data_IF_120337600460
#
_entry.id   IF_120337600460
#
_cell.length_a   1.000
_cell.length_b   1.000
_cell.length_c   1.000
_cell.angle_alpha   90.00
_cell.angle_beta   90.00
_cell.angle_gamma   90.00
#
_symmetry.space_group_name_H-M   'P 1'
#
loop_
_entity.id
_entity.type
_entity.pdbx_description
1 polymer ?
#
# COMPACT_ATOMS: atom_id res chain seq x y z
N UNK A 1 46.00 1.45 6.04
CA UNK A 1 46.32 1.96 7.77
C UNK A 1 46.30 3.48 7.29
N UNK A 2 44.50 4.26 7.48
CA UNK A 2 45.01 6.03 7.49
C UNK A 2 44.20 5.83 8.76
N UNK A 3 45.63 6.62 9.13
CA UNK A 3 45.13 7.67 10.80
C UNK A 3 44.30 8.79 10.20
N UNK A 4 42.90 8.39 10.61
CA UNK A 4 41.95 10.00 11.01
C UNK A 4 42.90 10.63 12.09
N UNK A 5 42.90 12.50 11.69
CA UNK A 5 43.58 12.98 13.10
C UNK A 5 42.56 12.92 13.88
N UNK A 6 43.78 12.72 15.28
CA UNK A 6 42.79 13.34 16.33
C UNK A 6 42.14 14.64 16.51
N UNK A 7 41.02 14.99 16.76
CA UNK A 7 40.52 16.03 17.25
C UNK A 7 39.66 16.59 16.11
N UNK A 8 38.81 16.17 15.14
CA UNK A 8 37.40 16.72 14.34
C UNK A 8 36.39 15.39 14.54
N UNK A 9 35.30 16.35 15.68
CA UNK A 9 34.10 15.82 15.44
C UNK A 9 33.49 15.46 13.87
N UNK A 10 32.90 14.51 13.81
CA UNK A 10 32.14 13.55 12.90
C UNK A 10 30.94 15.16 12.34
N UNK A 11 30.90 15.28 11.21
CA UNK A 11 29.51 15.95 10.68
C UNK A 11 28.76 15.52 10.14
N UNK A 12 27.35 15.34 11.04
CA UNK A 12 26.04 14.44 10.58
C UNK A 12 24.77 15.19 10.24
N UNK A 13 23.69 15.31 9.28
CA UNK A 13 22.73 15.97 9.54
C UNK A 13 21.01 15.10 10.13
N UNK A 14 20.89 15.80 10.65
CA UNK A 14 19.53 15.34 11.03
C UNK A 14 18.33 16.22 10.18
N UNK A 15 17.70 14.90 9.77
CA UNK A 15 16.27 15.74 9.02
C UNK A 15 14.90 15.60 9.82
N UNK A 16 14.40 16.46 10.31
CA UNK A 16 13.33 16.55 10.84
C UNK A 16 12.23 16.15 10.14
N UNK A 17 11.06 15.82 10.66
CA UNK A 17 9.77 15.23 9.92
C UNK A 17 9.49 16.98 9.24
N UNK A 18 9.88 17.76 9.57
CA UNK A 18 9.25 19.37 8.67
C UNK A 18 10.06 19.08 7.54
N UNK A 19 11.26 18.48 7.30
CA UNK A 19 12.00 18.32 6.03
C UNK A 19 13.54 18.82 6.21
N UNK A 20 13.52 19.92 7.21
CA UNK A 20 14.48 20.60 7.42
C UNK A 20 15.58 19.99 8.12
N UNK A 21 16.85 19.93 7.48
CA UNK A 21 18.42 19.49 7.53
C UNK A 21 19.09 20.24 8.57
N UNK A 22 19.02 19.90 10.11
CA UNK A 22 20.05 20.42 11.07
C UNK A 22 21.19 19.43 11.37
N UNK A 23 22.55 20.42 10.92
CA UNK A 23 23.67 19.91 11.26
C UNK A 23 24.01 19.83 12.52
N UNK A 24 25.15 18.56 12.83
CA UNK A 24 25.58 18.43 14.33
C UNK A 24 26.88 17.80 14.35
N UNK A 25 27.66 18.17 15.01
CA UNK A 25 29.20 17.34 15.20
C UNK A 25 28.42 16.62 16.29
N UNK A 26 29.03 15.12 15.80
CA UNK A 26 28.76 14.02 16.99
C UNK A 26 30.23 13.27 16.64
N UNK A 27 30.81 12.69 17.99
CA UNK A 27 31.32 11.82 17.90
C UNK A 27 31.23 10.35 17.86
N UNK A 28 32.65 9.23 17.68
CA UNK A 28 31.99 8.23 17.42
C UNK A 28 31.74 7.38 18.56
N UNK A 29 32.61 7.73 19.72
CA UNK A 29 32.40 7.40 20.96
C UNK A 29 30.95 7.76 22.20
N UNK A 30 30.25 8.95 21.16
CA UNK A 30 28.83 9.67 21.72
C UNK A 30 27.78 8.64 21.68
N UNK A 31 27.31 8.62 22.95
CA UNK A 31 25.63 7.55 23.18
C UNK A 31 24.69 8.32 21.99
N UNK A 32 23.77 7.16 21.40
CA UNK A 32 22.91 7.97 20.83
C UNK A 32 22.03 8.50 21.43
N UNK A 33 21.54 8.41 23.06
CA UNK A 33 20.88 8.96 23.48
C UNK A 33 21.05 10.80 23.95
N UNK A 34 22.89 10.75 24.09
CA UNK A 34 23.20 12.33 23.99
C UNK A 34 23.15 12.92 23.08
N UNK A 35 23.05 12.22 21.59
CA UNK A 35 22.99 13.22 19.97
C UNK A 35 21.33 13.46 20.03
N UNK A 36 20.28 12.33 20.54
CA UNK A 36 19.14 12.92 20.37
C UNK A 36 18.56 14.51 21.69
N UNK A 37 19.42 14.09 22.67
CA UNK A 37 19.65 15.32 23.63
C UNK A 37 20.17 16.17 22.72
N UNK A 38 20.64 16.48 21.94
CA UNK A 38 21.79 17.25 21.31
C UNK A 38 20.57 18.25 20.06
N UNK A 39 19.85 17.28 19.99
CA UNK A 39 19.12 17.19 18.70
C UNK A 39 17.25 17.74 19.24
N UNK A 40 17.54 17.87 20.16
CA UNK A 40 15.87 18.30 21.73
C UNK A 40 14.76 17.15 20.66
N UNK A 41 15.36 16.17 20.44
CA UNK A 41 14.60 15.18 20.01
C UNK A 41 14.09 14.59 21.35
N UNK A 42 12.49 15.18 21.36
CA UNK A 42 11.82 14.60 22.65
C UNK A 42 11.96 13.11 23.13
N UNK A 43 12.03 12.45 24.38
CA UNK A 43 12.21 11.29 24.99
C UNK A 43 11.59 10.07 24.03
N UNK A 44 10.48 10.08 23.53
CA UNK A 44 9.62 9.70 22.57
C UNK A 44 9.69 9.56 21.18
N UNK A 45 10.94 10.14 20.69
CA UNK A 45 11.30 10.14 19.04
C UNK A 45 12.50 8.99 19.21
N UNK A 46 12.32 8.63 17.83
CA UNK A 46 13.26 7.59 17.19
C UNK A 46 14.27 8.36 16.34
N UNK A 47 15.74 8.04 16.25
CA UNK A 47 16.51 8.18 15.47
C UNK A 47 16.98 7.11 14.39
N UNK A 48 16.79 7.02 12.82
CA UNK A 48 16.79 6.25 11.85
C UNK A 48 17.56 6.37 11.09
N UNK A 49 18.82 5.41 10.84
CA UNK A 49 19.70 5.51 10.06
C UNK A 49 19.89 4.25 9.47
N UNK A 50 19.82 4.10 8.25
CA UNK A 50 19.46 3.01 6.78
C UNK A 50 18.49 2.10 7.07
N UNK A 51 17.44 2.74 7.67
CA UNK A 51 15.91 2.10 7.95
C UNK A 51 16.16 1.50 9.20
N UNK A 52 17.17 1.39 10.10
CA UNK A 52 17.17 0.63 11.27
C UNK A 52 16.46 1.82 12.37
N UNK A 53 16.22 1.44 13.07
CA UNK A 53 15.91 2.61 14.58
C UNK A 53 17.15 2.42 15.21
N UNK A 54 17.71 3.76 15.57
CA UNK A 54 18.60 3.53 16.76
C UNK A 54 18.49 3.18 18.46
N UNK A 55 18.98 2.66 19.51
CA UNK A 55 18.85 2.51 20.23
C UNK A 55 19.38 3.50 21.22
N UNK A 56 19.13 4.15 22.65
CA UNK A 56 19.87 4.78 23.12
C UNK A 56 20.99 4.65 23.63
N UNK A 57 21.09 3.62 24.35
CA UNK A 57 21.72 2.85 25.27
C UNK A 57 23.56 2.31 24.45
N UNK A 58 23.18 2.58 22.95
CA UNK A 58 24.31 1.92 22.07
C UNK A 58 25.10 3.64 21.45
N UNK A 59 26.51 2.83 21.18
CA UNK A 59 27.16 3.79 20.62
C UNK A 59 26.85 4.31 19.02
N UNK A 60 26.91 5.37 18.63
CA UNK A 60 27.18 5.63 17.23
C UNK A 60 27.86 4.95 16.60
N UNK A 61 29.44 4.44 16.72
CA UNK A 61 30.45 4.11 16.28
C UNK A 61 29.49 2.30 15.48
N UNK A 62 28.88 1.69 16.51
CA UNK A 62 28.25 0.38 15.97
C UNK A 62 27.03 0.67 14.79
N UNK A 63 26.62 1.58 14.26
CA UNK A 63 25.91 1.85 13.24
C UNK A 63 26.73 1.99 11.97
N UNK A 64 28.13 2.17 12.52
CA UNK A 64 28.85 3.14 10.65
C UNK A 64 28.30 4.26 10.26
N UNK A 65 28.27 4.82 11.09
CA UNK A 65 27.87 6.45 10.72
C UNK A 65 29.21 6.95 10.37
N UNK A 66 28.67 7.69 8.88
CA UNK A 66 30.38 8.53 8.57
C UNK A 66 30.10 10.08 8.05
N UNK A 67 31.05 10.56 7.97
CA UNK A 67 30.98 11.90 7.60
C UNK A 67 30.19 12.34 6.71
N UNK A 68 28.92 13.41 6.78
CA UNK A 68 28.03 13.42 5.82
C UNK A 68 26.97 12.87 5.79
N UNK A 69 26.72 11.86 6.98
CA UNK A 69 25.59 10.63 6.84
C UNK A 69 24.54 11.49 7.41
N UNK A 70 23.20 11.23 7.04
CA UNK A 70 21.92 11.73 6.92
C UNK A 70 21.39 10.62 8.38
N UNK A 71 20.68 11.34 9.16
CA UNK A 71 19.48 10.78 10.07
C UNK A 71 18.29 11.39 9.84
N UNK A 72 17.95 10.48 10.02
CA UNK A 72 16.10 11.08 10.18
C UNK A 72 15.18 10.63 11.42
N UNK A 73 15.31 12.07 11.83
CA UNK A 73 13.97 11.83 13.09
C UNK A 73 12.71 11.93 13.03
N UNK A 74 11.90 10.98 13.65
CA UNK A 74 10.88 10.28 13.56
C UNK A 74 9.97 10.47 14.85
N UNK A 75 9.20 11.34 15.25
CA UNK A 75 8.65 11.13 16.58
C UNK A 75 7.68 10.08 16.20
N UNK A 76 7.76 9.49 17.67
CA UNK A 76 6.68 8.52 18.16
C UNK A 76 5.46 8.83 18.30
N UNK A 77 4.78 9.43 17.12
CA UNK A 77 3.67 9.78 17.30
C UNK A 77 3.00 8.28 18.11
N UNK A 78 1.96 8.44 19.51
CA UNK A 78 0.89 7.73 19.92
C UNK A 78 -0.28 8.04 19.30
N UNK A 79 -0.14 6.94 17.90
CA UNK A 79 -1.66 7.38 17.11
C UNK A 79 -1.43 7.20 15.83
N UNK A 80 -0.26 7.03 15.01
CA UNK A 80 -0.02 6.89 14.25
C UNK A 80 -0.68 5.71 12.91
N UNK A 81 -1.56 4.73 13.58
CA UNK A 81 -1.79 3.38 13.29
C UNK A 81 -3.41 3.81 13.02
N UNK A 82 -3.49 3.81 11.62
CA UNK A 82 -5.04 3.31 10.92
C UNK A 82 -6.31 3.93 11.99
N UNK A 83 -6.35 5.60 11.96
CA UNK A 83 -7.93 5.74 11.88
C UNK A 83 -8.44 6.26 13.28
N UNK A 84 -9.37 6.97 13.69
CA UNK A 84 -9.63 7.29 15.01
C UNK A 84 -10.43 6.56 15.48
N UNK A 85 -10.62 6.25 16.74
CA UNK A 85 -11.79 5.20 17.62
C UNK A 85 -12.85 5.61 16.81
N UNK A 86 -13.48 7.11 16.71
CA UNK A 86 -14.83 7.37 16.26
C UNK A 86 -15.06 7.06 15.01
N UNK A 87 -14.19 6.33 13.88
CA UNK A 87 -14.23 5.41 12.40
C UNK A 87 -14.68 4.23 12.31
N UNK A 88 -14.10 3.03 13.81
CA UNK A 88 -13.77 1.98 13.71
C UNK A 88 -12.65 1.62 12.50
N UNK A 89 -12.26 0.59 12.80
CA UNK A 89 -11.63 -0.54 12.09
C UNK A 89 -11.76 -0.30 10.38
N UNK A 90 -11.18 0.82 9.86
CA UNK A 90 -11.51 1.30 8.55
C UNK A 90 -11.24 -0.09 7.85
N UNK A 91 -12.27 -1.00 7.10
CA UNK A 91 -12.84 -2.01 6.17
C UNK A 91 -11.90 -1.52 4.62
N UNK A 92 -10.55 -1.88 5.01
CA UNK A 92 -9.85 -1.66 3.44
C UNK A 92 -10.86 -2.59 2.46
N UNK A 93 -11.05 -2.27 1.63
CA UNK A 93 -12.08 -2.09 0.63
C UNK A 93 -12.41 -4.05 0.40
N UNK A 94 -13.64 -4.71 1.22
CA UNK A 94 -13.86 -5.73 1.43
C UNK A 94 -14.32 -6.92 0.33
N UNK A 95 -14.14 -6.22 -0.91
CA UNK A 95 -14.93 -6.68 -1.77
C UNK A 95 -13.54 -7.35 -2.89
N UNK A 96 -13.31 -8.31 -3.68
CA UNK A 96 -12.62 -8.51 -4.93
C UNK A 96 -13.02 -8.91 -6.09
N UNK A 97 -12.74 -9.30 -7.27
CA UNK A 97 -13.33 -9.93 -8.55
C UNK A 97 -13.96 -11.41 -7.95
N UNK A 98 -14.78 -11.78 -8.32
CA UNK A 98 -15.08 -13.30 -8.29
C UNK A 98 -14.62 -13.55 -9.86
N UNK A 99 -14.25 -15.07 -9.64
CA UNK A 99 -13.81 -15.86 -10.40
C UNK A 99 -14.73 -16.45 -11.39
N UNK A 100 -16.34 -16.76 -10.60
CA UNK A 100 -17.38 -17.11 -11.34
C UNK A 100 -17.80 -16.32 -12.94
N UNK A 101 -17.99 -14.92 -11.55
CA UNK A 101 -19.21 -13.84 -12.24
C UNK A 101 -18.51 -12.76 -13.07
N UNK A 102 -16.98 -12.66 -12.93
CA UNK A 102 -15.91 -11.61 -13.17
C UNK A 102 -16.57 -10.36 -12.99
N UNK A 103 -17.27 -10.26 -11.45
CA UNK A 103 -17.61 -8.53 -10.96
C UNK A 103 -16.78 -8.56 -9.62
N UNK A 104 -16.89 -7.45 -9.13
CA UNK A 104 -16.24 -6.83 -8.20
C UNK A 104 -17.06 -6.95 -6.90
N UNK A 105 -17.67 -8.00 -6.36
CA UNK A 105 -18.34 -8.58 -6.10
C UNK A 105 -18.64 -9.60 -4.69
N UNK A 106 -17.10 -10.61 -4.89
CA UNK A 106 -16.29 -11.35 -3.91
C UNK A 106 -15.77 -11.11 -2.81
N UNK A 107 -16.76 -11.07 -1.49
CA UNK A 107 -16.38 -10.66 -0.50
C UNK A 107 -15.24 -11.70 0.38
N UNK A 108 -14.35 -10.86 0.61
CA UNK A 108 -12.71 -11.76 1.31
C UNK A 108 -13.01 -12.04 2.55
N UNK A 109 -13.51 -11.32 3.13
CA UNK A 109 -14.03 -12.01 4.75
C UNK A 109 -14.68 -12.91 4.89
N UNK A 110 -16.02 -12.92 4.24
CA UNK A 110 -17.06 -13.78 4.03
C UNK A 110 -16.67 -15.09 3.40
N UNK A 111 -15.59 -14.76 2.36
CA UNK A 111 -15.12 -16.01 1.29
C UNK A 111 -16.46 -15.69 0.24
N UNK A 112 -17.40 -15.08 0.22
CA UNK A 112 -18.55 -15.48 -0.48
C UNK A 112 -18.97 -14.58 -2.01
N UNK A 113 -19.52 -14.37 -2.50
CA UNK A 113 -19.78 -13.41 -3.69
C UNK A 113 -21.12 -13.32 -3.54
N UNK A 114 -21.46 -11.69 -3.47
CA UNK A 114 -22.67 -11.23 -3.26
C UNK A 114 -23.25 -11.33 -4.80
N UNK A 115 -22.43 -11.32 -5.55
CA UNK A 115 -23.83 -11.68 -6.87
C UNK A 115 -24.49 -12.68 -7.35
N UNK A 116 -23.32 -13.51 -7.43
CA UNK A 116 -23.64 -15.20 -8.04
C UNK A 116 -23.55 -16.22 -7.06
N UNK A 117 -22.79 -15.74 -5.81
CA UNK A 117 -23.46 -17.11 -4.36
C UNK A 117 -21.63 -17.72 -4.07
N UNK A 118 -20.75 -18.03 -4.86
CA UNK A 118 -19.42 -18.63 -5.19
C UNK A 118 -19.17 -18.59 -4.00
N UNK A 119 -18.97 -19.67 -3.01
CA UNK A 119 -18.82 -20.58 -3.60
C UNK A 119 -19.60 -21.80 -4.08
N UNK A 120 -21.00 -21.74 -3.50
CA UNK A 120 -22.32 -22.47 -4.07
C UNK A 120 -21.91 -22.73 -5.71
N UNK A 121 -22.31 -24.42 -5.58
CA UNK A 121 -22.80 -24.95 -6.59
C UNK A 121 -23.61 -24.02 -7.53
N UNK A 122 -24.44 -23.95 -7.36
CA UNK A 122 -25.50 -23.08 -7.92
C UNK A 122 -25.70 -21.58 -8.18
N UNK A 123 -25.82 -20.90 -8.59
CA UNK A 123 -26.13 -19.38 -8.79
C UNK A 123 -27.04 -19.04 -7.92
N UNK A 124 -27.02 -18.26 -7.19
CA UNK A 124 -27.73 -17.74 -6.64
C UNK A 124 -28.91 -16.68 -7.19
N UNK A 125 -30.08 -17.06 -7.43
CA UNK A 125 -31.42 -16.30 -7.96
C UNK A 125 -32.15 -15.53 -7.03
N UNK A 126 -32.61 -14.43 -7.85
CA UNK A 126 -34.05 -13.63 -7.21
C UNK A 126 -35.36 -13.56 -7.76
N UNK A 127 -36.41 -14.54 -7.48
CA UNK A 127 -37.54 -14.04 -8.51
C UNK A 127 -38.25 -13.05 -8.15
N UNK A 128 -38.13 -12.04 -7.10
CA UNK A 128 -38.96 -11.20 -6.69
C UNK A 128 -38.35 -9.57 -7.17
N UNK A 129 -37.14 -9.59 -7.49
CA UNK A 129 -36.66 -7.82 -7.86
C UNK A 129 -36.26 -7.93 -9.51
N UNK A 130 -37.18 -7.57 -10.18
CA UNK A 130 -36.97 -6.65 -11.74
C UNK A 130 -35.55 -6.96 -11.90
N UNK A 131 -34.84 -5.95 -11.20
CA UNK A 131 -33.51 -5.43 -11.27
C UNK A 131 -32.46 -7.01 -11.36
N UNK A 132 -32.51 -7.37 -10.18
CA UNK A 132 -31.75 -8.48 -10.09
C UNK A 132 -32.61 -9.64 -11.60
N UNK A 133 -33.32 -9.66 -11.83
CA UNK A 133 -33.73 -10.32 -13.00
C UNK A 133 -32.79 -10.08 -14.44
N UNK A 134 -33.07 -8.70 -14.64
CA UNK A 134 -32.19 -8.08 -15.53
C UNK A 134 -30.56 -8.38 -15.43
N UNK A 135 -29.81 -8.33 -14.21
CA UNK A 135 -28.78 -8.68 -14.00
C UNK A 135 -28.12 -9.69 -14.61
N UNK A 136 -28.98 -11.00 -14.68
CA UNK A 136 -28.94 -12.25 -15.17
C UNK A 136 -29.34 -12.75 -16.68
N UNK A 137 -30.55 -11.57 -16.90
CA UNK A 137 -30.79 -11.85 -18.68
C UNK A 137 -29.67 -11.63 -18.93
N UNK A 138 -29.58 -12.31 -20.48
CA UNK A 138 -28.70 -12.10 -21.25
C UNK A 138 -28.79 -10.13 -21.78
N UNK A 139 -28.14 -9.59 -21.66
CA UNK A 139 -28.40 -8.32 -21.87
C UNK A 139 -28.37 -8.35 -23.79
N UNK A 140 -29.24 -7.41 -24.23
CA UNK A 140 -28.27 -7.04 -25.54
C UNK A 140 -27.16 -7.02 -26.08
N UNK A 141 -26.42 -6.19 -25.33
CA UNK A 141 -24.43 -6.39 -25.48
C UNK A 141 -23.98 -7.76 -25.83
N UNK A 142 -24.94 -8.83 -24.90
CA UNK A 142 -24.09 -10.07 -24.88
C UNK A 142 -24.46 -11.11 -25.74
N UNK A 143 -25.88 -10.48 -26.11
CA UNK A 143 -26.39 -11.14 -27.65
C UNK A 143 -25.94 -10.18 -29.05
N UNK A 144 -24.76 -9.77 -28.78
CA UNK A 144 -24.84 -8.78 -30.02
C UNK A 144 -24.22 -9.90 -31.38
N UNK A 145 -23.74 -10.89 -30.87
CA UNK A 145 -23.62 -11.84 -31.93
C UNK A 145 -24.82 -12.57 -32.44
N UNK A 146 -25.76 -13.26 -31.48
CA UNK A 146 -26.88 -13.67 -32.23
C UNK A 146 -27.81 -12.79 -32.96
N UNK A 147 -27.51 -11.38 -33.41
CA UNK A 147 -28.23 -10.57 -33.75
C UNK A 147 -27.86 -10.09 -34.93
N UNK A 148 -26.60 -10.63 -35.65
CA UNK A 148 -26.13 -10.83 -37.07
C UNK A 148 -26.13 -11.96 -37.62
N UNK A 149 -26.35 -13.28 -36.69
CA UNK A 149 -26.15 -14.93 -36.94
C UNK A 149 -26.86 -15.25 -38.09
N UNK A 150 -28.08 -14.44 -37.81
CA UNK A 150 -29.00 -14.92 -39.36
C UNK A 150 -28.08 -14.09 -40.69
N UNK A 151 -27.72 -13.24 -40.77
CA UNK A 151 -27.07 -12.20 -42.03
C UNK A 151 -25.79 -13.27 -42.03
N UNK A 152 -25.04 -13.55 -41.12
CA UNK A 152 -24.06 -14.52 -41.69
C UNK A 152 -24.48 -15.68 -41.67
N UNK A 153 -25.03 -16.42 -41.43
CA UNK A 153 -25.70 -17.80 -41.85
C UNK A 153 -26.17 -17.67 -43.58
N UNK A 154 -27.04 -16.55 -43.47
CA UNK A 154 -26.94 -16.67 -45.02
C UNK A 154 -26.24 -16.15 -46.12
N UNK A 155 -24.85 -15.56 -45.83
CA UNK A 155 -23.93 -15.14 -46.21
C UNK A 155 -22.34 -16.60 -46.59
N UNK A 156 -23.23 -17.52 -45.94
CA UNK A 156 -22.17 -18.93 -45.37
C UNK A 156 -21.29 -18.78 -44.62
N UNK A 157 -21.14 -17.72 -43.79
CA UNK A 157 -20.00 -17.32 -42.66
C UNK A 157 -19.07 -16.96 -43.31
N UNK A 158 -18.81 -16.45 -44.42
CA UNK A 158 -17.76 -15.87 -45.12
C UNK A 158 -17.25 -14.32 -44.24
N UNK A 159 -16.00 -14.24 -44.13
CA UNK A 159 -15.53 -13.15 -43.31
C UNK A 159 -14.75 -12.37 -44.29
N UNK A 160 -14.27 -11.32 -44.48
CA UNK A 160 -13.23 -10.49 -45.36
C UNK A 160 -13.76 -10.09 -46.54
N UNK A 161 -14.95 -9.73 -47.16
CA UNK A 161 -15.29 -9.72 -48.43
C UNK A 161 -15.24 -7.70 -48.86
N UNK A 162 -13.95 -7.12 -48.92
CA UNK A 162 -14.46 -5.72 -49.44
C UNK A 162 -15.46 -5.68 -50.46
N UNK A 163 -16.41 -4.67 -50.27
CA UNK A 163 -17.46 -4.26 -51.54
C UNK A 163 -16.43 -3.85 -52.89
N UNK A 164 -17.42 -4.41 -53.68
CA UNK A 164 -16.58 -3.81 -55.04
C UNK A 164 -16.89 -2.36 -55.22
#
# INVERSE_FOLDING_TARGET
AGCQPPGRGMQVFAQAPSGEAVALEVQAGELVGSVKRKLQCGEEGALIYGGQSLEDDKMICEYSLQDGSTLHVAPLLRGGGDGTPAMGKRHKHSHGLCVRCGKRSFHYQKKRCASCGYPAARIRHYNWSKKAKRRKAPGTGRMRYLKTLPRRFKHGFREGTTAP
#
